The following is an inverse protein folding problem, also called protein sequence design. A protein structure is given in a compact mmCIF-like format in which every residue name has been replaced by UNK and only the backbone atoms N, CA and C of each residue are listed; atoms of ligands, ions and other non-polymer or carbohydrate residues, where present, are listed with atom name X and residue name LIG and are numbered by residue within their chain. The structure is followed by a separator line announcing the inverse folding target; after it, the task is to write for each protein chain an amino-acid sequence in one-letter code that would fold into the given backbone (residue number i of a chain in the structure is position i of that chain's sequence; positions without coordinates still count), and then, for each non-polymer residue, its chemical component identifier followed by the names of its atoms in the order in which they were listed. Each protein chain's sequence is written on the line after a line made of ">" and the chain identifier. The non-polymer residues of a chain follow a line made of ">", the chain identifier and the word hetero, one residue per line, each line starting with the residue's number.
data_IF_208327244740
#
_entry.id   IF_208327244740
#
_cell.length_a   1.000
_cell.length_b   1.000
_cell.length_c   1.000
_cell.angle_alpha   90.00
_cell.angle_beta   90.00
_cell.angle_gamma   90.00
#
_symmetry.space_group_name_H-M   'P 1'
#
loop_
_entity.id
_entity.type
_entity.pdbx_description
1 polymer ?
#
# COMPACT_ATOMS: atom_id res chain seq x y z
N UNK A 1 -1.41 -47.00 -1.98
CA UNK A 1 -0.20 -46.71 -0.67
C UNK A 1 1.05 -45.28 -0.86
N UNK A 2 0.68 -44.64 -2.13
CA UNK A 2 1.43 -43.30 -2.50
C UNK A 2 1.34 -41.85 -1.48
N UNK A 3 -0.35 -41.75 -1.29
CA UNK A 3 -0.73 -40.66 -0.75
C UNK A 3 -0.36 -40.80 0.82
N UNK A 4 -0.78 -41.69 1.44
CA UNK A 4 -0.23 -42.47 2.92
C UNK A 4 1.09 -41.69 3.24
N UNK A 5 2.18 -41.99 2.30
CA UNK A 5 3.54 -41.35 2.71
C UNK A 5 3.61 -40.29 2.45
N UNK A 6 3.01 -39.27 2.07
CA UNK A 6 3.22 -38.16 1.29
C UNK A 6 2.35 -37.30 2.71
N UNK A 7 1.29 -37.89 3.33
CA UNK A 7 0.81 -36.70 4.65
C UNK A 7 1.56 -37.58 5.90
N UNK A 8 2.37 -38.80 5.98
CA UNK A 8 3.48 -38.99 7.11
C UNK A 8 4.94 -38.23 6.82
N UNK A 9 5.06 -37.46 5.84
CA UNK A 9 5.91 -36.46 5.76
C UNK A 9 5.55 -34.89 6.23
N UNK A 10 4.23 -34.80 5.90
CA UNK A 10 3.35 -33.54 6.22
C UNK A 10 4.01 -33.35 7.67
N UNK A 11 3.70 -34.55 8.24
CA UNK A 11 3.53 -34.14 9.67
C UNK A 11 4.73 -34.34 10.46
N UNK A 12 6.16 -34.04 9.84
CA UNK A 12 7.27 -34.06 10.33
C UNK A 12 7.96 -32.60 9.65
N UNK A 13 7.29 -32.27 9.03
CA UNK A 13 7.72 -30.80 8.78
C UNK A 13 7.39 -29.54 9.77
N UNK A 14 8.71 -29.03 10.18
CA UNK A 14 8.11 -27.91 11.18
C UNK A 14 7.64 -26.71 10.78
N UNK A 15 6.64 -26.45 11.56
CA UNK A 15 5.44 -25.48 11.30
C UNK A 15 6.47 -23.95 10.86
N UNK A 16 7.95 -23.50 11.23
CA UNK A 16 8.48 -23.07 10.85
C UNK A 16 9.15 -22.95 9.39
N UNK A 17 9.13 -24.20 8.77
CA UNK A 17 9.83 -24.27 7.57
C UNK A 17 8.35 -24.07 6.33
N UNK A 18 7.05 -24.44 7.07
CA UNK A 18 5.92 -24.07 5.82
C UNK A 18 5.86 -22.72 5.80
N UNK A 19 6.05 -21.55 7.18
CA UNK A 19 6.18 -20.33 7.53
C UNK A 19 7.29 -19.69 6.42
N UNK A 20 8.80 -20.22 6.17
CA UNK A 20 9.57 -19.85 5.56
C UNK A 20 9.46 -20.23 4.08
N UNK A 21 8.78 -21.00 3.57
CA UNK A 21 8.48 -21.79 2.41
C UNK A 21 7.40 -20.79 1.75
N UNK A 22 6.48 -20.37 2.59
CA UNK A 22 4.99 -19.91 1.91
C UNK A 22 5.52 -17.99 2.11
N UNK A 23 6.50 -17.77 2.90
CA UNK A 23 7.27 -16.26 2.91
C UNK A 23 8.32 -16.05 1.44
N UNK A 24 8.83 -17.23 1.08
CA UNK A 24 9.79 -17.82 0.04
C UNK A 24 9.02 -17.27 -1.55
N UNK A 25 7.83 -18.45 -1.34
CA UNK A 25 7.31 -18.04 -2.25
C UNK A 25 6.14 -16.78 -2.67
N UNK A 26 5.75 -16.16 -1.77
CA UNK A 26 5.03 -14.88 -1.46
C UNK A 26 6.66 -13.80 -2.57
N UNK A 27 7.59 -14.36 -1.97
CA UNK A 27 8.69 -13.22 -2.31
C UNK A 27 9.26 -13.63 -3.50
N UNK A 28 9.55 -14.68 -4.24
CA UNK A 28 9.43 -14.86 -5.42
C UNK A 28 8.63 -14.48 -6.27
N UNK A 29 7.20 -14.62 -5.96
CA UNK A 29 6.21 -14.22 -6.78
C UNK A 29 5.61 -12.33 -7.21
N UNK A 30 6.68 -11.99 -6.18
CA UNK A 30 6.81 -10.80 -6.08
C UNK A 30 7.53 -10.25 -6.65
N UNK A 31 8.91 -10.58 -6.63
CA UNK A 31 10.08 -10.31 -7.63
C UNK A 31 9.58 -10.41 -9.02
N UNK A 32 9.19 -11.82 -9.33
CA UNK A 32 8.62 -11.87 -10.74
C UNK A 32 7.86 -11.32 -11.12
N UNK A 33 6.70 -10.17 -10.16
CA UNK A 33 5.96 -9.24 -11.48
C UNK A 33 6.85 -7.89 -10.91
N UNK A 34 8.00 -7.37 -10.66
CA UNK A 34 8.35 -6.79 -10.57
C UNK A 34 9.23 -6.35 -11.27
N UNK A 35 9.90 -8.36 -12.21
CA UNK A 35 10.70 -7.94 -13.39
C UNK A 35 10.04 -7.71 -14.27
N UNK A 36 8.38 -8.15 -14.35
CA UNK A 36 7.87 -7.58 -15.79
C UNK A 36 7.10 -6.20 -15.67
N UNK A 37 7.05 -5.52 -14.36
CA UNK A 37 7.03 -4.10 -13.96
C UNK A 37 8.21 -3.74 -14.84
N UNK A 38 10.10 -4.07 -14.35
CA UNK A 38 10.91 -3.46 -15.52
C UNK A 38 10.75 -4.04 -16.44
N UNK A 39 10.48 -4.62 -17.27
CA UNK A 39 10.40 -4.97 -18.81
C UNK A 39 9.54 -4.38 -19.25
N UNK A 40 8.27 -4.03 -19.09
CA UNK A 40 7.26 -3.17 -19.21
C UNK A 40 8.11 -1.50 -19.36
N UNK A 41 8.62 -1.26 -18.20
CA UNK A 41 9.46 -0.08 -18.21
C UNK A 41 11.10 0.27 -19.26
N UNK A 42 11.96 -0.41 -19.57
CA UNK A 42 13.07 -0.45 -20.19
C UNK A 42 12.78 -1.41 -21.23
N UNK A 43 12.02 -2.16 -21.92
CA UNK A 43 12.12 -3.28 -22.66
C UNK A 43 13.27 -4.30 -22.76
N UNK A 44 13.02 -5.88 -22.69
CA UNK A 44 13.77 -6.52 -22.33
C UNK A 44 13.20 -8.31 -22.40
N UNK A 45 13.53 -9.40 -21.70
CA UNK A 45 12.85 -10.69 -21.66
C UNK A 45 11.67 -10.39 -20.09
N UNK A 46 10.43 -10.87 -20.27
CA UNK A 46 9.38 -11.14 -19.09
C UNK A 46 9.77 -11.90 -18.06
N UNK A 47 10.83 -12.35 -18.09
CA UNK A 47 11.01 -13.07 -16.44
C UNK A 47 11.93 -13.10 -15.72
N UNK A 48 12.11 -13.11 -14.51
CA UNK A 48 13.23 -12.69 -13.30
C UNK A 48 14.46 -13.72 -13.68
N UNK A 49 14.01 -14.52 -14.09
CA UNK A 49 14.94 -16.34 -14.35
C UNK A 49 15.33 -15.27 -15.73
N UNK A 50 15.01 -15.63 -16.56
CA UNK A 50 15.14 -14.92 -18.49
C UNK A 50 16.10 -13.38 -18.08
N UNK A 51 16.06 -13.04 -17.06
CA UNK A 51 17.10 -11.42 -17.10
C UNK A 51 18.19 -12.36 -16.30
N UNK A 52 18.10 -12.89 -14.97
CA UNK A 52 19.19 -13.61 -14.41
C UNK A 52 20.41 -14.67 -15.23
N UNK A 53 19.35 -15.45 -16.19
CA UNK A 53 20.19 -16.15 -16.92
C UNK A 53 20.61 -15.30 -18.30
N UNK A 54 20.02 -14.50 -18.48
CA UNK A 54 20.72 -13.82 -20.07
C UNK A 54 20.10 -14.20 -21.08
N UNK A 55 18.64 -14.76 -20.75
CA UNK A 55 18.10 -15.55 -22.51
C UNK A 55 17.27 -14.42 -23.25
N UNK A 56 17.66 -14.20 -24.15
CA UNK A 56 17.11 -13.39 -24.68
C UNK A 56 16.06 -14.23 -25.71
N UNK A 57 14.38 -14.13 -25.43
CA UNK A 57 13.37 -14.40 -26.61
C UNK A 57 13.52 -13.43 -27.94
N UNK A 58 14.30 -14.64 -29.03
CA UNK A 58 14.73 -14.36 -30.18
C UNK A 58 13.29 -15.14 -31.04
N UNK A 59 12.51 -14.12 -32.07
CA UNK A 59 11.11 -15.54 -32.46
C UNK A 59 12.40 -15.90 -33.25
N UNK A 60 11.57 -16.90 -33.39
CA UNK A 60 12.06 -18.19 -34.58
C UNK A 60 11.63 -17.93 -36.58
N UNK A 61 11.04 -16.67 -36.35
CA UNK A 61 9.98 -16.41 -37.90
C UNK A 61 11.29 -15.33 -38.21
N UNK A 62 12.04 -15.86 -39.40
CA UNK A 62 12.62 -14.79 -40.39
C UNK A 62 11.91 -14.01 -40.44
N UNK A 63 12.64 -12.29 -40.29
CA UNK A 63 12.58 -10.73 -40.26
C UNK A 63 11.97 -11.17 -41.64
N UNK A 64 11.14 -10.97 -42.18
CA UNK A 64 10.54 -10.34 -43.33
C UNK A 64 11.34 -8.77 -43.89
N UNK A 65 11.53 -8.16 -44.62
CA UNK A 65 12.10 -6.65 -44.81
C UNK A 65 11.12 -5.74 -44.23
N UNK A 66 9.75 -6.39 -43.79
CA UNK A 66 8.36 -5.22 -42.85
C UNK A 66 8.59 -5.75 -41.37
N UNK A 67 9.90 -6.06 -40.85
CA UNK A 67 9.90 -6.29 -39.33
C UNK A 67 9.74 -4.87 -38.39
N UNK A 68 8.38 -3.93 -38.98
CA UNK A 68 8.00 -3.11 -38.15
C UNK A 68 7.84 -3.75 -36.55
N UNK A 69 8.80 -3.57 -35.50
CA UNK A 69 8.25 -2.77 -34.16
C UNK A 69 7.47 -3.60 -33.62
N UNK A 70 7.29 -4.87 -34.18
CA UNK A 70 5.88 -5.82 -32.87
C UNK A 70 6.54 -5.73 -31.32
N UNK A 71 7.51 -6.20 -31.10
CA UNK A 71 8.52 -6.01 -29.65
C UNK A 71 8.07 -4.62 -29.15
N UNK A 72 7.67 -3.10 -29.64
CA UNK A 72 7.63 -2.09 -29.57
C UNK A 72 5.83 -2.07 -29.12
N UNK A 73 5.31 -2.52 -29.83
CA UNK A 73 3.44 -2.09 -29.84
C UNK A 73 2.96 -3.64 -28.89
N UNK A 74 3.91 -4.48 -28.92
CA UNK A 74 3.55 -5.61 -28.01
C UNK A 74 3.70 -5.16 -26.70
N UNK A 75 4.42 -4.26 -26.09
CA UNK A 75 5.08 -3.72 -25.15
C UNK A 75 4.20 -2.46 -24.48
N UNK A 76 3.79 -1.80 -25.28
CA UNK A 76 2.70 -0.45 -25.68
C UNK A 76 1.32 -1.11 -24.91
N UNK A 77 0.86 -2.23 -25.84
CA UNK A 77 -0.23 -3.08 -25.06
C UNK A 77 -0.50 -3.23 -23.99
N UNK A 78 0.91 -4.02 -23.36
CA UNK A 78 0.76 -4.33 -22.20
C UNK A 78 1.13 -3.12 -21.52
N UNK A 79 1.61 -2.31 -21.71
CA UNK A 79 1.75 -1.35 -20.58
C UNK A 79 0.76 -0.75 -19.92
N UNK A 80 -0.27 -0.62 -21.25
CA UNK A 80 -1.49 0.23 -21.41
C UNK A 80 -2.66 -0.51 -20.10
N UNK A 81 -2.59 -2.10 -20.69
CA UNK A 81 -3.25 -2.77 -19.78
C UNK A 81 -2.88 -2.71 -18.31
N UNK A 82 -1.18 -2.92 -18.42
CA UNK A 82 -1.23 -2.81 -16.40
C UNK A 82 -1.45 -1.33 -16.03
N UNK A 83 -1.16 -0.47 -16.61
CA UNK A 83 -1.84 0.97 -16.38
C UNK A 83 -3.48 0.88 -15.97
N UNK A 84 -4.40 0.23 -17.01
CA UNK A 84 -5.42 0.03 -16.48
C UNK A 84 -5.94 -0.49 -15.20
N UNK A 85 -5.44 -1.56 -14.78
CA UNK A 85 -5.67 -2.43 -13.59
C UNK A 85 -4.87 -1.75 -12.77
N UNK A 86 -3.70 -0.59 -13.05
CA UNK A 86 -3.45 0.24 -11.66
C UNK A 86 -4.60 1.18 -11.45
N UNK A 87 -5.59 1.61 -12.11
CA UNK A 87 -5.96 2.75 -11.77
C UNK A 87 -7.47 2.33 -11.50
N UNK A 88 -7.49 1.11 -11.61
CA UNK A 88 -8.73 0.04 -10.59
C UNK A 88 -8.23 -0.02 -9.71
N UNK A 89 -6.96 -0.96 -9.38
CA UNK A 89 -6.47 -1.48 -7.61
C UNK A 89 -6.28 -0.13 -7.07
N UNK A 90 -5.86 1.36 -7.35
CA UNK A 90 -5.29 2.24 -6.34
C UNK A 90 -6.30 3.10 -5.76
N UNK A 91 -7.91 2.81 -6.25
CA UNK A 91 -8.74 3.84 -5.24
C UNK A 91 -9.01 2.22 -4.35
N UNK A 92 -8.56 0.97 -4.36
CA UNK A 92 -8.98 0.10 -3.63
C UNK A 92 -7.67 0.12 -2.72
N UNK A 93 -6.85 0.52 -2.65
CA UNK A 93 -5.56 0.86 -1.56
C UNK A 93 -5.79 2.37 -0.68
N UNK A 94 -6.02 2.10 0.47
CA UNK A 94 -6.22 3.10 1.36
C UNK A 94 -4.80 4.02 1.56
N UNK A 95 -4.33 4.87 0.97
CA UNK A 95 -3.32 5.42 0.59
C UNK A 95 -3.08 6.03 2.12
N UNK A 96 -4.29 6.65 2.81
CA UNK A 96 -3.83 7.49 4.25
C UNK A 96 -3.29 5.98 5.19
N UNK A 97 -4.22 4.90 5.35
CA UNK A 97 -3.21 4.03 6.02
C UNK A 97 -1.75 4.04 5.78
N UNK A 98 -1.13 3.64 4.43
CA UNK A 98 -0.36 3.35 3.74
C UNK A 98 0.84 4.20 4.20
N UNK A 99 1.09 5.90 4.03
CA UNK A 99 1.25 6.55 4.63
C UNK A 99 1.48 6.39 5.94
N UNK A 100 0.72 6.54 6.68
CA UNK A 100 0.90 6.23 8.37
C UNK A 100 2.14 4.83 8.40
N UNK A 101 1.41 3.93 7.99
CA UNK A 101 2.56 2.88 8.28
C UNK A 101 4.09 3.10 7.84
N UNK A 102 4.05 3.71 6.50
CA UNK A 102 5.42 4.07 6.28
C UNK A 102 5.81 4.58 6.97
N UNK A 103 5.50 6.07 7.55
CA UNK A 103 5.60 7.01 8.63
C UNK A 103 6.38 6.53 9.92
N UNK A 104 5.15 5.42 10.34
CA UNK A 104 5.57 4.92 11.60
C UNK A 104 6.60 4.11 11.73
N UNK A 105 6.72 3.18 10.23
CA UNK A 105 8.05 2.27 10.36
C UNK A 105 9.50 3.61 10.26
N UNK A 106 9.00 4.16 10.02
CA UNK A 106 10.61 4.78 9.37
C UNK A 106 11.31 5.85 10.96
N UNK A 107 10.15 6.82 11.48
CA UNK A 107 10.14 7.51 12.57
C UNK A 107 9.49 6.93 14.11
N UNK A 108 9.07 6.00 13.78
CA UNK A 108 8.31 4.88 15.29
C UNK A 108 7.29 5.72 15.34
N UNK A 109 6.37 5.09 16.47
CA UNK A 109 5.44 5.78 16.83
C UNK A 109 5.34 5.85 17.68
N UNK A 110 4.84 7.69 18.10
CA UNK A 110 4.99 8.41 19.12
C UNK A 110 3.83 8.34 20.44
N UNK A 111 4.43 7.62 21.57
CA UNK A 111 3.40 7.33 22.64
C UNK A 111 2.60 8.63 23.22
N UNK A 112 1.25 8.63 22.44
CA UNK A 112 0.66 10.28 23.02
C UNK A 112 -0.08 9.35 24.42
N UNK A 113 0.01 10.22 25.14
CA UNK A 113 -1.59 10.00 26.48
C UNK A 113 -2.17 11.44 26.00
N UNK A 114 -3.68 10.75 26.25
CA UNK A 114 -4.79 11.77 25.60
C UNK A 114 -4.78 13.24 26.40
N UNK A 115 -5.13 14.38 25.82
CA UNK A 115 -4.93 15.94 26.06
C UNK A 115 -5.23 16.18 27.33
N UNK A 116 -4.18 16.38 28.37
CA UNK A 116 -4.69 16.79 29.07
C UNK A 116 -5.97 17.82 29.65
N UNK A 117 -5.87 18.85 28.89
CA UNK A 117 -6.30 19.91 28.52
C UNK A 117 -7.35 20.15 27.11
N UNK A 118 -8.00 21.00 27.21
CA UNK A 118 -9.03 21.56 25.69
C UNK A 118 -8.47 22.43 25.17
N UNK A 119 -7.66 21.80 23.70
CA UNK A 119 -7.10 22.67 22.65
C UNK A 119 -7.68 24.09 22.59
N UNK A 120 -6.67 24.76 22.48
CA UNK A 120 -7.19 26.60 22.30
C UNK A 120 -6.81 26.57 20.87
N UNK A 121 -8.06 27.37 20.76
CA UNK A 121 -8.15 27.67 18.86
C UNK A 121 -7.50 28.83 18.97
N UNK A 122 -6.19 28.53 17.68
CA UNK A 122 -5.65 29.86 17.71
C UNK A 122 -5.97 30.15 15.71
N UNK A 123 -5.91 31.50 15.52
CA UNK A 123 -6.01 32.06 14.00
C UNK A 123 -4.84 31.00 13.23
N UNK A 124 -3.83 30.57 13.84
CA UNK A 124 -2.92 29.46 13.32
C UNK A 124 -3.73 27.99 13.14
N UNK A 125 -4.40 27.46 13.79
CA UNK A 125 -4.99 26.45 14.22
C UNK A 125 -5.27 26.09 12.45
N UNK A 126 -4.50 24.58 12.11
CA UNK A 126 -4.59 23.79 10.45
C UNK A 126 -5.60 22.55 11.05
N UNK A 127 -6.06 22.36 9.97
CA UNK A 127 -6.63 20.90 10.08
C UNK A 127 -5.39 19.80 9.62
N UNK A 128 -5.57 18.69 10.57
CA UNK A 128 -4.15 17.93 10.27
C UNK A 128 -4.66 16.82 9.34
N UNK A 129 -5.74 16.52 8.62
CA UNK A 129 -6.25 16.48 7.15
C UNK A 129 -5.51 17.14 5.93
N UNK A 130 -6.40 17.69 6.22
CA UNK A 130 -6.08 18.73 4.74
C UNK A 130 -5.25 20.03 4.59
N UNK A 131 -4.79 20.29 6.15
CA UNK A 131 -3.43 21.26 6.04
C UNK A 131 -4.27 22.83 5.80
N UNK A 132 -5.43 23.06 5.97
CA UNK A 132 -6.28 24.24 5.77
C UNK A 132 -7.03 24.68 7.16
N UNK A 133 -7.29 26.10 7.21
CA UNK A 133 -8.23 26.70 8.26
C UNK A 133 -9.65 25.57 8.58
N UNK A 134 -9.81 24.98 9.47
CA UNK A 134 -10.86 24.01 9.63
C UNK A 134 -12.22 24.64 9.95
N UNK A 135 -13.14 24.30 9.11
CA UNK A 135 -14.39 24.26 8.03
C UNK A 135 -15.05 23.39 9.37
N UNK A 136 -15.87 24.36 10.52
CA UNK A 136 -16.34 23.64 12.14
C UNK A 136 -15.36 22.75 12.32
N UNK A 137 -14.58 23.00 14.39
CA UNK A 137 -13.32 22.26 14.21
C UNK A 137 -14.02 21.63 14.99
N UNK A 138 -13.68 20.39 14.52
CA UNK A 138 -13.98 18.80 15.69
C UNK A 138 -12.16 18.73 16.48
N UNK A 139 -12.48 17.81 17.63
CA UNK A 139 -11.33 17.29 17.85
C UNK A 139 -11.75 15.73 18.32
N UNK A 140 -10.85 15.16 18.34
CA UNK A 140 -11.36 13.30 18.60
C UNK A 140 -10.48 12.95 20.22
N UNK A 141 -9.97 14.13 21.12
CA UNK A 141 -9.32 13.66 22.57
C UNK A 141 -7.89 14.15 22.28
N UNK A 142 -6.90 14.69 21.42
CA UNK A 142 -6.00 14.90 21.19
C UNK A 142 -5.92 16.54 20.90
N UNK A 143 -4.48 17.39 21.32
CA UNK A 143 -4.73 18.81 20.77
C UNK A 143 -4.98 19.15 19.41
N UNK A 144 -5.30 18.18 18.11
CA UNK A 144 -5.16 18.93 17.06
C UNK A 144 -6.87 18.63 16.35
N UNK A 145 -6.84 19.83 15.50
CA UNK A 145 -8.03 20.42 15.28
C UNK A 145 -8.45 19.33 13.80
N UNK A 146 -9.65 19.35 13.70
CA UNK A 146 -10.15 19.06 11.84
C UNK A 146 -11.01 19.19 11.59
N UNK A 147 -11.68 19.76 10.82
CA UNK A 147 -13.00 19.78 9.69
C UNK A 147 -13.74 18.78 9.88
N UNK A 148 -15.08 19.19 9.89
CA UNK A 148 -15.73 18.36 10.41
C UNK A 148 -15.93 17.14 9.36
N UNK A 149 -15.96 17.61 7.87
CA UNK A 149 -16.25 16.62 7.11
C UNK A 149 -14.93 15.63 6.84
N UNK A 150 -13.97 16.15 7.09
CA UNK A 150 -12.18 15.57 6.93
C UNK A 150 -12.34 14.35 8.27
N UNK A 151 -12.77 14.68 9.38
CA UNK A 151 -12.47 13.52 10.36
C UNK A 151 -13.95 12.75 10.07
N UNK A 152 -15.43 13.56 9.67
CA UNK A 152 -16.34 12.48 9.52
C UNK A 152 -16.09 11.26 7.99
N UNK A 153 -15.45 11.42 7.12
CA UNK A 153 -14.82 10.71 6.38
C UNK A 153 -13.99 9.89 6.46
N UNK A 154 -13.06 10.07 7.55
CA UNK A 154 -12.14 9.34 8.14
C UNK A 154 -12.51 8.43 8.75
N UNK A 155 -13.49 8.44 9.86
CA UNK A 155 -14.16 7.35 10.95
C UNK A 155 -15.29 6.62 9.56
N UNK A 156 -16.14 7.24 9.07
CA UNK A 156 -16.69 6.36 7.80
C UNK A 156 -15.47 5.79 7.31
N UNK A 157 -14.51 5.79 6.76
CA UNK A 157 -12.93 4.46 6.13
C UNK A 157 -13.05 3.57 7.25
N UNK A 158 -12.59 4.42 8.67
CA UNK A 158 -11.96 3.58 9.20
C UNK A 158 -12.55 4.28 11.07
N UNK A 159 -12.92 2.84 11.35
CA UNK A 159 -13.56 2.89 12.57
C UNK A 159 -12.58 3.37 13.64
N UNK A 160 -10.89 2.74 13.52
CA UNK A 160 -10.20 3.34 14.52
C UNK A 160 -8.91 3.99 14.15
N UNK A 161 -9.56 5.43 13.57
CA UNK A 161 -9.10 6.05 13.14
C UNK A 161 -8.26 7.20 14.28
N UNK A 162 -6.67 7.13 13.93
CA UNK A 162 -5.12 7.87 14.71
C UNK A 162 -4.95 8.68 13.99
N UNK A 163 -4.93 9.84 14.53
CA UNK A 163 -4.43 11.43 14.04
C UNK A 163 -3.10 11.35 13.81
N UNK A 164 -3.34 11.89 12.59
CA UNK A 164 -1.80 11.82 11.64
C UNK A 164 -0.52 12.16 12.03
N UNK A 165 -0.69 13.35 13.22
CA UNK A 165 0.27 14.14 13.69
C UNK A 165 1.08 13.44 14.99
N UNK A 166 -0.35 13.01 15.83
CA UNK A 166 0.41 12.57 16.90
C UNK A 166 0.15 11.01 17.48
N UNK A 167 -0.64 10.34 16.34
CA UNK A 167 -0.92 8.63 16.59
C UNK A 167 -2.02 8.59 17.46
N UNK A 168 -2.66 9.55 18.45
CA UNK A 168 -3.62 8.93 18.87
C UNK A 168 -5.12 8.30 18.36
N UNK A 169 -5.37 7.86 19.08
CA UNK A 169 -6.48 6.97 18.76
C UNK A 169 -7.82 7.02 19.65
N UNK A 170 -9.04 7.81 19.26
CA UNK A 170 -10.15 7.70 20.71
C UNK A 170 -10.71 6.13 20.65
N UNK A 171 -10.75 5.67 21.75
CA UNK A 171 -11.57 4.57 21.83
C UNK A 171 -13.14 4.37 22.28
N UNK A 172 -13.32 5.55 21.90
CA UNK A 172 -14.66 5.63 21.50
C UNK A 172 -15.05 6.17 20.41
N UNK A 173 -14.47 5.99 19.38
CA UNK A 173 -14.68 6.36 17.81
C UNK A 173 -15.66 7.77 17.48
N UNK A 174 -15.57 8.62 18.73
CA UNK A 174 -16.42 10.01 18.24
C UNK A 174 -15.45 10.77 18.29
N UNK A 175 -15.94 11.92 17.29
CA UNK A 175 -15.22 13.37 17.47
C UNK A 175 -15.94 14.81 17.80
N UNK A 176 -15.57 15.15 18.90
CA UNK A 176 -16.45 15.86 19.62
C UNK A 176 -16.32 17.88 18.87
N UNK A 177 -17.62 17.97 18.42
CA UNK A 177 -17.47 19.46 18.12
C UNK A 177 -16.76 20.30 18.94
N UNK A 178 -15.50 21.03 18.65
CA UNK A 178 -14.80 21.74 19.66
C UNK A 178 -15.66 23.06 19.69
N UNK A 179 -16.50 23.88 20.74
CA UNK A 179 -16.92 24.80 21.14
C UNK A 179 -15.97 25.95 21.55
N UNK A 180 -16.12 26.75 21.27
CA UNK A 180 -15.52 28.42 21.75
C UNK A 180 -16.31 28.65 23.25
N UNK A 181 -15.54 28.14 24.35
CA UNK A 181 -15.90 28.70 25.94
C UNK A 181 -15.28 30.05 25.79
#
# INVERSE_FOLDING_TARGET
>A
GRSSNFERLKNKVPNWVSFVLTHFEFAISALNVLSFLVFLRRGGSPLFVENVFGIKPVSTVKPSERSIGYSYMTRELLWHGAIELFCLVLPHINVPKLGRIARNAVFGKPAVAPAARPPVFSSQAKCSICRQYPIVPHVIGCDHFFCYFCISSSLLADRKYECPDCGYCNPDGMAVRWVVK
#
